data_IF_082199636791
#
_entry.id   IF_082199636791
#
_cell.length_a   1.000
_cell.length_b   1.000
_cell.length_c   1.000
_cell.angle_alpha   90.00
_cell.angle_beta   90.00
_cell.angle_gamma   90.00
#
_symmetry.space_group_name_H-M   'P 1'
#
loop_
_entity.id
_entity.type
_entity.pdbx_description
1 polymer ?
#
# COMPACT_ATOMS: atom_id res chain seq x y z
N UNK A 1 7.46 13.45 8.86
CA UNK A 1 6.85 12.83 7.75
C UNK A 1 6.66 13.72 6.62
N UNK A 2 6.72 13.38 5.54
CA UNK A 2 6.20 13.91 4.42
C UNK A 2 4.74 14.89 4.40
N UNK A 3 4.73 15.89 3.99
CA UNK A 3 3.69 16.10 3.78
C UNK A 3 2.73 16.33 2.28
N UNK A 4 2.43 14.95 2.52
CA UNK A 4 2.02 14.25 0.12
C UNK A 4 0.98 14.38 0.81
N UNK A 5 -0.44 14.42 1.97
CA UNK A 5 -1.70 13.80 2.14
C UNK A 5 -1.77 15.64 2.06
N UNK A 6 -1.42 16.40 2.59
CA UNK A 6 -1.91 17.41 2.49
C UNK A 6 -2.08 18.31 1.64
N UNK A 7 -0.57 18.06 0.72
CA UNK A 7 -0.49 18.87 -0.84
C UNK A 7 -1.60 18.00 -1.71
N UNK A 8 -2.03 16.62 -1.51
CA UNK A 8 -3.00 16.24 -2.18
C UNK A 8 -4.20 16.52 -2.25
N UNK A 9 -5.11 17.26 -1.09
CA UNK A 9 -5.99 18.05 -0.59
C UNK A 9 -5.65 19.21 -1.12
N UNK A 10 -4.84 20.12 -1.41
CA UNK A 10 -4.68 21.52 -1.51
C UNK A 10 -5.28 21.65 -3.32
N UNK A 11 -4.94 20.05 -3.75
CA UNK A 11 -4.98 20.12 -5.03
C UNK A 11 -6.20 20.12 -5.36
N UNK A 12 -7.18 19.23 -4.91
CA UNK A 12 -8.74 19.07 -5.22
C UNK A 12 -9.45 20.50 -4.69
N UNK A 13 -10.14 20.34 -5.59
CA UNK A 13 -11.23 21.91 -5.92
C UNK A 13 -12.28 22.10 -4.34
N UNK A 14 -11.97 23.00 -3.80
CA UNK A 14 -12.75 23.53 -2.49
C UNK A 14 -14.51 23.35 -2.55
N UNK A 15 -14.78 23.23 -4.26
CA UNK A 15 -15.96 22.41 -4.58
C UNK A 15 -16.85 21.06 -4.52
N UNK A 16 -15.60 20.59 -4.74
CA UNK A 16 -15.73 19.14 -4.75
C UNK A 16 -16.26 18.42 -3.51
N UNK A 17 -17.19 17.29 -4.35
CA UNK A 17 -18.06 16.39 -3.14
C UNK A 17 -17.11 15.86 -1.97
N UNK A 18 -16.04 15.27 -1.97
CA UNK A 18 -15.14 14.43 -0.96
C UNK A 18 -14.56 15.85 0.00
N UNK A 19 -14.41 17.41 -0.73
CA UNK A 19 -13.86 18.05 0.17
C UNK A 19 -15.14 18.14 1.35
N UNK A 20 -16.22 18.83 0.63
CA UNK A 20 -17.48 19.61 1.43
C UNK A 20 -18.18 18.01 2.35
N UNK A 21 -17.74 17.30 2.25
CA UNK A 21 -17.71 15.81 3.15
C UNK A 21 -17.25 15.75 3.83
N UNK A 22 -15.86 15.49 3.62
CA UNK A 22 -14.55 15.77 4.82
C UNK A 22 -14.75 17.11 5.59
N UNK A 23 -15.24 18.05 5.60
CA UNK A 23 -15.62 19.14 6.03
C UNK A 23 -16.37 18.95 7.31
N UNK A 24 -17.60 18.71 6.71
CA UNK A 24 -18.60 18.16 7.72
C UNK A 24 -18.82 16.88 8.33
N UNK A 25 -17.60 16.10 8.13
CA UNK A 25 -17.17 14.93 9.12
C UNK A 25 -16.27 15.44 10.11
N UNK A 26 -15.45 16.20 9.93
CA UNK A 26 -14.16 17.12 10.86
C UNK A 26 -15.10 17.42 11.61
N UNK A 27 -16.40 18.08 11.37
CA UNK A 27 -17.03 18.92 12.85
C UNK A 27 -18.12 17.77 13.09
N UNK A 28 -18.51 16.72 12.45
CA UNK A 28 -19.31 16.11 13.35
C UNK A 28 -18.52 14.99 14.23
N UNK A 29 -17.81 14.49 14.03
CA UNK A 29 -16.67 13.50 14.75
C UNK A 29 -15.56 14.01 15.55
N UNK A 30 -15.10 15.56 15.58
CA UNK A 30 -14.43 16.31 15.96
C UNK A 30 -13.03 15.76 15.52
N UNK A 31 -12.20 15.41 14.46
CA UNK A 31 -11.42 15.12 14.00
C UNK A 31 -10.72 16.06 12.75
N UNK A 32 -9.85 15.90 12.51
CA UNK A 32 -9.11 16.70 11.37
C UNK A 32 -9.56 16.07 10.19
N UNK A 33 -9.23 16.53 8.96
CA UNK A 33 -9.84 16.10 7.62
C UNK A 33 -8.30 15.53 7.24
N UNK A 34 -7.45 15.36 7.64
CA UNK A 34 -6.09 14.39 7.45
C UNK A 34 -6.07 13.06 8.19
N UNK A 35 -6.76 13.37 9.99
CA UNK A 35 -6.91 12.09 10.17
C UNK A 35 -8.22 11.11 9.58
N UNK A 36 -9.43 12.06 9.28
CA UNK A 36 -10.45 11.26 8.80
C UNK A 36 -9.84 10.70 7.43
N UNK A 37 -8.92 11.27 6.53
CA UNK A 37 -8.36 10.96 5.32
C UNK A 37 -7.85 9.45 5.51
N UNK A 38 -6.80 9.85 6.40
CA UNK A 38 -5.58 8.73 7.21
C UNK A 38 -6.78 6.84 7.54
N UNK A 39 -7.75 7.33 8.47
CA UNK A 39 -8.83 6.03 8.91
C UNK A 39 -9.24 5.72 7.88
N UNK A 40 -10.13 6.61 6.96
CA UNK A 40 -10.74 6.28 6.04
C UNK A 40 -10.19 5.22 4.93
N UNK A 41 -8.87 5.53 4.72
CA UNK A 41 -7.83 4.84 3.41
C UNK A 41 -7.58 4.14 3.90
N UNK A 42 -6.56 3.87 5.07
CA UNK A 42 -6.50 2.88 5.77
C UNK A 42 -7.26 1.51 5.85
N UNK A 43 -8.71 2.17 6.36
CA UNK A 43 -9.56 1.40 6.53
C UNK A 43 -9.84 0.20 5.20
N UNK A 44 -10.06 1.31 3.84
CA UNK A 44 -10.47 0.88 2.89
C UNK A 44 -9.21 0.05 2.42
N UNK A 45 -7.83 0.41 2.49
CA UNK A 45 -7.04 -0.52 1.70
C UNK A 45 -7.02 -1.91 2.49
N UNK A 46 -7.06 -1.62 4.21
CA UNK A 46 -6.91 -3.00 4.66
C UNK A 46 -7.95 -4.01 4.45
N UNK A 47 -9.22 -3.82 3.40
CA UNK A 47 -10.37 -4.92 3.10
C UNK A 47 -9.73 -4.93 1.35
N UNK A 48 -9.03 -4.48 1.04
CA UNK A 48 -8.47 -4.74 -0.25
C UNK A 48 -7.01 -5.03 -0.22
N UNK A 49 -5.98 -5.56 0.62
CA UNK A 49 -5.06 -5.97 0.86
C UNK A 49 -4.29 -7.41 -0.36
N UNK A 50 -3.55 -6.79 -1.21
CA UNK A 50 -3.14 -8.12 -2.19
C UNK A 50 -2.98 -9.32 -1.34
N UNK A 51 -3.41 -10.72 -2.25
CA UNK A 51 -2.10 -11.52 -1.67
C UNK A 51 -0.83 -11.49 -1.20
N UNK A 52 -0.54 -12.93 -1.18
CA UNK A 52 1.00 -13.19 -0.90
C UNK A 52 1.79 -12.98 -1.33
N UNK A 53 3.25 -12.10 -1.68
CA UNK A 53 4.26 -11.85 -2.57
C UNK A 53 4.33 -13.06 -3.58
N UNK A 54 4.45 -14.31 -2.85
CA UNK A 54 5.11 -15.04 -4.35
C UNK A 54 4.16 -15.66 -5.30
N UNK A 55 2.77 -15.43 -4.70
CA UNK A 55 1.49 -16.01 -5.26
C UNK A 55 0.80 -15.14 -6.48
N UNK A 56 1.56 -14.10 -6.73
CA UNK A 56 0.64 -13.25 -7.95
C UNK A 56 1.61 -12.71 -8.45
N UNK A 57 1.87 -12.68 -9.98
CA UNK A 57 2.50 -11.59 -10.73
C UNK A 57 1.44 -10.25 -11.04
N UNK A 58 2.00 -9.62 -10.49
CA UNK A 58 0.92 -8.27 -9.75
C UNK A 58 0.61 -7.67 -10.73
N UNK A 59 1.27 -7.41 -11.99
CA UNK A 59 1.13 -6.88 -13.70
C UNK A 59 1.31 -7.05 -14.76
N UNK A 60 0.62 -7.37 -15.08
CA UNK A 60 0.74 -7.77 -16.34
C UNK A 60 -0.20 -6.40 -17.79
N UNK A 61 0.65 -6.03 -17.55
CA UNK A 61 0.23 -4.46 -18.69
C UNK A 61 1.04 -4.89 -19.89
N UNK A 62 0.64 -4.64 -20.66
CA UNK A 62 1.69 -4.38 -21.81
C UNK A 62 2.45 -5.77 -22.17
N UNK A 63 2.75 -6.48 -21.32
CA UNK A 63 3.12 -7.90 -21.52
C UNK A 63 4.63 -7.67 -20.71
N UNK A 64 4.64 -6.62 -19.64
CA UNK A 64 5.25 -6.33 -18.52
C UNK A 64 5.05 -6.94 -17.19
N UNK A 65 5.82 -8.19 -17.13
CA UNK A 65 5.38 -8.71 -15.81
C UNK A 65 6.47 -8.27 -14.40
N UNK A 66 5.65 -7.78 -13.27
CA UNK A 66 6.25 -7.83 -11.91
C UNK A 66 5.65 -8.73 -11.21
N UNK A 67 6.57 -9.51 -10.39
CA UNK A 67 6.19 -10.62 -9.61
C UNK A 67 5.86 -9.70 -8.47
N UNK A 68 5.14 -9.84 -6.84
CA UNK A 68 4.80 -9.74 -5.81
C UNK A 68 6.10 -9.81 -4.85
N UNK A 69 6.76 -10.45 -5.31
CA UNK A 69 8.00 -10.18 -4.21
C UNK A 69 9.25 -8.95 -4.78
N UNK A 70 9.20 -8.69 -6.15
CA UNK A 70 10.17 -8.13 -6.10
C UNK A 70 9.45 -6.50 -6.01
N UNK A 71 8.12 -6.11 -5.71
CA UNK A 71 7.36 -4.79 -5.64
C UNK A 71 7.73 -4.75 -3.93
N UNK A 72 7.84 -6.08 -3.15
CA UNK A 72 7.52 -5.95 -1.96
C UNK A 72 9.30 -5.46 -1.03
N UNK A 73 10.14 -6.78 -2.02
CA UNK A 73 11.74 -6.55 -1.70
C UNK A 73 12.06 -4.92 -1.79
N UNK A 74 11.68 -4.39 -3.08
CA UNK A 74 12.07 -2.86 -3.52
C UNK A 74 11.31 -2.23 -2.03
N UNK A 75 10.26 -1.96 -1.44
CA UNK A 75 9.52 -1.80 -0.32
C UNK A 75 10.54 -1.51 1.06
N UNK A 76 10.34 -3.29 1.48
CA UNK A 76 10.71 -3.45 2.41
C UNK A 76 12.42 -4.15 3.08
N UNK A 77 12.85 -3.97 1.88
CA UNK A 77 14.40 -4.58 1.56
C UNK A 77 14.71 -5.91 1.48
N UNK A 78 15.94 -6.48 1.32
CA UNK A 78 16.17 -7.65 1.29
C UNK A 78 17.61 -7.92 2.35
N UNK A 79 17.56 -8.48 3.06
CA UNK A 79 18.80 -9.11 3.50
C UNK A 79 19.84 -9.96 2.74
N UNK A 80 20.86 -9.37 2.35
CA UNK A 80 22.17 -9.73 1.11
C UNK A 80 21.54 -11.35 1.51
N UNK A 81 22.42 -12.20 0.35
CA UNK A 81 22.78 -13.67 0.74
C UNK A 81 23.68 -13.98 1.72
N UNK A 82 24.48 -15.19 2.17
CA UNK A 82 25.64 -15.24 2.75
C UNK A 82 26.87 -14.61 2.41
N UNK A 83 26.60 -14.77 0.94
CA UNK A 83 27.85 -14.36 -0.14
C UNK A 83 28.25 -12.65 0.08
N UNK A 84 27.13 -12.19 0.70
CA UNK A 84 27.33 -10.06 0.68
C UNK A 84 26.22 -10.18 -0.93
N UNK A 85 26.03 -10.81 -1.86
CA UNK A 85 25.19 -10.12 -2.61
C UNK A 85 23.69 -10.50 -2.55
N UNK A 86 22.73 -9.60 -3.73
CA UNK A 86 21.36 -9.84 -3.83
C UNK A 86 20.93 -9.30 -2.32
N UNK A 87 21.44 -8.10 -2.17
CA UNK A 87 20.49 -7.08 -0.64
C UNK A 87 19.84 -6.15 -1.41
N UNK A 88 19.14 -5.63 -0.73
CA UNK A 88 18.72 -4.31 -0.87
C UNK A 88 18.30 -3.73 0.73
N UNK A 89 18.20 -2.09 0.30
CA UNK A 89 18.60 -1.31 1.42
C UNK A 89 17.52 -1.64 2.16
N UNK A 90 16.90 -1.99 3.54
CA UNK A 90 15.79 -2.10 4.60
C UNK A 90 14.87 -1.07 4.81
N UNK A 91 14.50 -0.18 3.63
CA UNK A 91 13.65 1.29 3.58
C UNK A 91 12.57 1.15 5.09
N UNK A 92 12.03 0.07 5.18
CA UNK A 92 10.88 0.08 5.91
C UNK A 92 11.76 -0.05 7.75
N UNK A 93 13.22 -0.48 7.55
CA UNK A 93 13.41 -0.48 9.22
C UNK A 93 13.94 0.72 9.20
N UNK A 94 14.81 1.31 8.15
CA UNK A 94 15.26 2.32 8.50
C UNK A 94 14.69 3.85 8.63
N UNK A 95 13.35 3.76 8.31
CA UNK A 95 11.75 4.49 8.41
C UNK A 95 11.30 4.83 9.91
N UNK A 96 11.50 3.17 10.44
CA UNK A 96 10.99 3.02 11.93
C UNK A 96 11.77 3.35 13.15
N UNK A 97 13.21 2.76 12.45
CA UNK A 97 14.64 3.56 13.44
C UNK A 97 14.73 4.89 13.50
N UNK A 98 14.15 5.82 12.35
CA UNK A 98 14.28 6.98 11.85
C UNK A 98 13.36 7.54 13.22
N UNK A 99 12.27 7.39 12.82
CA UNK A 99 10.94 8.22 13.48
C UNK A 99 10.48 7.32 14.50
N UNK A 100 10.33 6.32 14.97
CA UNK A 100 10.36 5.40 16.24
C UNK A 100 8.79 4.59 15.48
N UNK A 101 8.47 3.87 16.06
CA UNK A 101 7.26 2.62 15.94
C UNK A 101 5.62 3.37 15.88
N UNK A 102 5.98 4.38 17.56
CA UNK A 102 4.38 4.89 17.48
C UNK A 102 4.51 5.87 16.23
N UNK A 103 5.15 6.98 15.71
CA UNK A 103 4.95 8.00 14.97
C UNK A 103 4.59 7.07 13.98
N UNK A 104 5.11 5.60 13.36
CA UNK A 104 4.96 5.23 12.21
C UNK A 104 3.39 4.27 12.14
N UNK A 105 2.62 4.15 13.37
CA UNK A 105 1.68 3.53 13.90
C UNK A 105 0.67 4.63 13.54
N UNK A 106 0.66 6.11 13.81
CA UNK A 106 -0.11 7.09 13.90
C UNK A 106 -0.34 7.43 12.44
N UNK A 107 0.69 7.08 11.70
CA UNK A 107 1.12 8.13 10.22
C UNK A 107 1.14 6.92 9.11
N UNK A 108 0.45 5.24 9.60
CA UNK A 108 0.51 4.49 8.44
C UNK A 108 0.42 4.65 6.80
N UNK A 109 -0.31 5.82 6.17
CA UNK A 109 -0.65 6.37 5.34
C UNK A 109 0.75 6.83 4.45
N UNK A 110 1.00 7.76 5.62
CA UNK A 110 1.95 8.91 5.07
C UNK A 110 3.40 7.76 5.14
N UNK A 111 3.26 6.91 5.97
CA UNK A 111 4.52 5.81 5.44
C UNK A 111 4.82 4.91 4.68
N UNK A 112 3.50 4.36 4.38
CA UNK A 112 3.45 4.33 2.90
C UNK A 112 3.82 4.80 1.61
N UNK A 113 3.10 6.18 1.80
CA UNK A 113 3.96 6.59 0.81
C UNK A 113 4.91 6.86 0.67
N UNK A 114 5.91 7.51 1.64
CA UNK A 114 6.84 7.51 1.92
C UNK A 114 7.70 6.26 1.31
N UNK A 115 7.72 5.16 1.61
CA UNK A 115 8.06 3.75 1.51
C UNK A 115 7.77 3.67 -0.04
N UNK A 116 7.12 4.20 -0.72
CA UNK A 116 7.11 4.30 -2.54
C UNK A 116 7.69 5.33 -3.15
N UNK A 117 7.92 6.13 -2.17
CA UNK A 117 9.09 6.76 -2.91
C UNK A 117 10.46 6.35 -2.69
N UNK A 118 10.63 6.29 -1.78
CA UNK A 118 12.05 5.24 -0.86
C UNK A 118 12.50 4.63 -2.05
N UNK A 119 11.45 3.72 -2.69
CA UNK A 119 11.68 2.46 -3.14
C UNK A 119 11.84 3.08 -4.90
N UNK A 120 10.70 3.93 -5.23
CA UNK A 120 11.05 4.19 -6.85
C UNK A 120 12.83 5.29 -6.68
N UNK A 121 12.81 6.26 -5.79
CA UNK A 121 14.40 7.17 -6.16
C UNK A 121 15.74 5.85 -5.81
N UNK A 122 15.54 5.16 -5.01
CA UNK A 122 16.41 4.54 -4.82
C UNK A 122 16.75 3.10 -6.05
N UNK A 123 15.67 2.67 -6.99
CA UNK A 123 16.39 2.00 -8.29
C UNK A 123 16.52 3.57 -9.25
N UNK A 124 16.24 4.17 -9.34
CA UNK A 124 16.67 5.79 -10.29
C UNK A 124 18.27 6.28 -9.57
N UNK A 125 18.32 6.38 -8.33
CA UNK A 125 20.15 6.52 -8.12
C UNK A 125 20.89 5.32 -8.30
N UNK A 126 20.44 4.34 -8.28
CA UNK A 126 21.19 3.09 -7.55
C UNK A 126 21.09 1.69 -8.74
N UNK A 127 19.88 1.85 -9.39
CA UNK A 127 19.35 0.54 -10.26
C UNK A 127 20.67 0.61 -11.18
N UNK A 128 20.08 -0.25 -12.18
CA UNK A 128 20.55 -0.63 -13.55
C UNK A 128 20.22 0.22 -14.86
N UNK A 129 20.66 0.49 -15.85
CA UNK A 129 19.24 1.03 -17.13
C UNK A 129 18.14 0.17 -17.23
N UNK A 130 18.36 -1.00 -17.55
CA UNK A 130 17.20 -2.19 -17.82
C UNK A 130 16.42 -2.08 -16.35
N UNK A 131 16.76 -1.85 -14.92
CA UNK A 131 15.73 -1.79 -13.84
C UNK A 131 15.13 0.14 -14.02
N UNK A 132 15.83 0.93 -14.00
CA UNK A 132 15.09 2.26 -14.46
C UNK A 132 14.18 2.12 -15.64
N UNK A 133 14.55 2.00 -17.12
CA UNK A 133 13.29 1.60 -17.68
C UNK A 133 12.44 0.99 -17.46
N UNK A 134 12.35 -0.34 -16.86
CA UNK A 134 11.39 -1.19 -16.45
C UNK A 134 10.56 -0.60 -15.10
N UNK A 135 11.09 -0.13 -14.76
CA UNK A 135 10.25 0.79 -13.42
C UNK A 135 9.63 2.06 -13.63
N UNK A 136 10.12 2.64 -14.84
CA UNK A 136 9.53 4.02 -15.52
C UNK A 136 8.61 3.21 -16.11
N UNK A 137 8.40 2.76 -17.09
CA UNK A 137 7.10 1.98 -17.74
C UNK A 137 5.81 1.46 -16.48
N UNK A 138 6.22 1.15 -15.29
CA UNK A 138 5.53 0.49 -14.49
C UNK A 138 4.60 1.66 -13.24
N UNK A 139 5.45 2.88 -13.27
CA UNK A 139 5.09 3.86 -12.61
C UNK A 139 4.04 5.03 -13.36
N UNK A 140 3.94 4.73 -14.65
CA UNK A 140 3.33 5.66 -15.47
C UNK A 140 2.12 4.72 -15.31
N UNK A 141 1.32 4.01 -14.91
CA UNK A 141 0.58 3.29 -14.57
C UNK A 141 -0.25 3.21 -12.87
N UNK A 142 -1.15 4.18 -12.86
CA UNK A 142 -1.79 4.40 -11.63
C UNK A 142 -2.35 2.72 -10.75
N UNK A 143 -2.59 2.13 -11.83
CA UNK A 143 -2.93 0.93 -10.98
C UNK A 143 -1.49 0.46 -10.37
N UNK A 144 -0.69 0.44 -11.03
CA UNK A 144 0.98 -0.37 -10.53
C UNK A 144 1.12 0.50 -8.85
N UNK A 145 0.94 1.45 -9.01
CA UNK A 145 1.33 2.75 -8.03
C UNK A 145 0.29 2.29 -6.69
N UNK A 146 -0.93 1.88 -7.18
CA UNK A 146 -1.91 1.72 -6.54
C UNK A 146 -1.83 0.27 -5.84
N UNK A 147 -1.38 -0.71 -6.36
CA UNK A 147 -0.77 -2.21 -5.83
C UNK A 147 0.24 -1.87 -4.81
N UNK A 148 1.23 -0.70 -5.36
CA UNK A 148 2.26 -0.46 -4.40
C UNK A 148 1.98 -0.19 -3.04
N UNK A 149 1.07 1.03 -3.04
CA UNK A 149 -0.01 1.55 -1.79
C UNK A 149 -0.29 0.26 -1.16
N UNK A 150 -1.13 -0.76 -1.55
CA UNK A 150 -1.52 -2.23 -0.69
C UNK A 150 -0.97 -2.78 -0.58
N UNK A 151 0.25 -3.06 -0.81
CA UNK A 151 1.37 -3.83 -0.68
C UNK A 151 2.04 -2.80 0.56
N UNK A 152 2.49 -1.56 0.47
CA UNK A 152 3.03 -0.80 1.34
C UNK A 152 2.38 -0.77 3.07
N UNK A 153 1.07 -0.56 2.57
CA UNK A 153 0.04 -0.84 3.85
C UNK A 153 0.09 -1.86 4.66
N UNK A 154 -0.01 -2.98 4.07
CA UNK A 154 0.48 -4.59 4.30
C UNK A 154 1.56 -4.73 5.07
N UNK A 155 2.75 -4.54 4.35
CA UNK A 155 4.00 -4.43 4.95
C UNK A 155 4.30 -4.08 6.06
N UNK A 156 3.87 -3.02 6.40
CA UNK A 156 3.88 -2.04 7.67
C UNK A 156 3.12 -2.16 8.50
N UNK A 157 2.02 -3.07 8.25
CA UNK A 157 1.03 -3.56 9.46
C UNK A 157 1.82 -4.90 9.90
N UNK A 158 2.06 -5.78 9.08
CA UNK A 158 2.78 -6.90 9.32
C UNK A 158 4.09 -6.36 10.09
N UNK A 159 4.32 -5.80 9.68
CA UNK A 159 5.86 -5.62 10.55
C UNK A 159 6.01 -4.70 11.50
N UNK A 160 4.33 -4.09 12.23
CA UNK A 160 3.97 -3.36 13.72
C UNK A 160 3.61 -5.04 14.61
N UNK A 161 2.83 -5.79 14.13
CA UNK A 161 2.85 -7.11 14.61
C UNK A 161 3.51 -7.85 15.06
N UNK A 162 4.72 -7.85 14.05
CA UNK A 162 5.81 -8.23 14.23
C UNK A 162 6.63 -8.25 15.81
N UNK A 163 6.58 -7.32 15.58
CA UNK A 163 7.08 -5.57 16.78
C UNK A 163 6.70 -5.63 18.16
N UNK A 164 5.12 -6.86 18.21
CA UNK A 164 4.36 -6.76 18.90
C UNK A 164 3.30 -4.75 19.50
N UNK A 165 3.64 -4.29 18.27
CA UNK A 165 3.32 -2.59 18.59
C UNK A 165 1.95 -2.77 18.85
N UNK A 166 0.87 -1.97 19.30
CA UNK A 166 -0.55 -2.17 19.48
C UNK A 166 -1.27 -1.11 18.08
N UNK A 167 -1.29 -2.13 17.04
CA UNK A 167 -1.96 -1.06 16.01
C UNK A 167 -2.96 -0.07 16.38
N UNK A 168 -3.32 0.90 15.97
CA UNK A 168 -3.90 1.98 16.24
C UNK A 168 -4.98 1.58 15.35
N UNK A 169 -4.73 1.80 14.00
CA UNK A 169 -6.17 1.34 13.45
C UNK A 169 -6.24 -0.07 13.62
N UNK A 170 -7.40 -0.64 14.37
CA UNK A 170 -7.95 -1.93 14.66
C UNK A 170 -7.96 -2.94 13.26
N UNK A 171 -8.63 -2.25 11.72
CA UNK A 171 -8.92 -3.06 10.80
C UNK A 171 -7.77 -3.73 10.50
N UNK A 172 -6.75 -2.88 10.07
CA UNK A 172 -5.41 -3.10 9.53
C UNK A 172 -4.78 -4.67 10.63
N UNK A 173 -4.94 -4.09 12.22
CA UNK A 173 -4.49 -5.11 13.13
C UNK A 173 -5.04 -6.73 12.26
N UNK A 174 -5.95 -6.57 12.39
CA UNK A 174 -6.38 -7.60 12.58
C UNK A 174 -6.53 -8.38 11.06
N UNK A 175 -7.03 -8.05 9.99
CA UNK A 175 -6.31 -8.07 8.56
C UNK A 175 -5.52 -8.61 8.72
N UNK A 176 -4.16 -7.68 8.71
CA UNK A 176 -2.61 -8.59 8.58
C UNK A 176 -2.35 -9.34 9.90
N UNK A 177 -3.10 -9.70 10.62
CA UNK A 177 -2.63 -10.75 11.59
C UNK A 177 -3.46 -12.04 11.09
N UNK A 178 -4.35 -12.28 10.74
CA UNK A 178 -5.29 -13.09 10.00
C UNK A 178 -4.59 -13.61 8.69
N UNK A 179 -4.30 -12.86 7.56
CA UNK A 179 -3.45 -13.28 6.62
C UNK A 179 -1.86 -13.52 6.91
N UNK A 180 -1.52 -13.77 8.42
CA UNK A 180 -0.07 -13.86 8.75
C UNK A 180 -0.42 -15.11 9.36
N UNK A 181 -1.52 -15.66 10.08
CA UNK A 181 -2.01 -16.75 10.70
C UNK A 181 -2.07 -17.67 9.34
N UNK A 182 -2.99 -17.44 8.25
CA UNK A 182 -3.47 -18.45 7.06
C UNK A 182 -2.62 -18.59 6.19
N UNK A 183 -1.21 -17.63 6.38
CA UNK A 183 0.08 -17.81 5.27
C UNK A 183 0.19 -19.07 4.68
N UNK A 184 -0.23 -20.32 5.38
CA UNK A 184 -0.21 -21.68 4.63
C UNK A 184 -1.30 -21.88 3.59
N UNK A 185 -2.23 -21.49 4.17
CA UNK A 185 -3.74 -22.01 3.00
C UNK A 185 -3.60 -21.09 1.94
N UNK A 186 -3.32 -19.73 2.05
CA UNK A 186 -3.16 -18.92 1.28
C UNK A 186 -2.32 -19.34 -0.07
N UNK A 187 -1.18 -19.74 1.06
CA UNK A 187 -0.29 -20.28 -0.35
C UNK A 187 -0.61 -21.70 -1.08
N UNK A 188 -1.60 -22.36 -0.78
CA UNK A 188 -1.90 -23.92 -1.30
C UNK A 188 -3.06 -23.66 -2.27
N UNK A 189 -3.61 -22.14 -2.06
CA UNK A 189 -4.37 -21.53 -3.04
C UNK A 189 -4.33 -21.32 -3.89
N UNK A 190 -3.22 -20.97 -4.33
CA UNK A 190 -2.40 -20.28 -5.41
C UNK A 190 -1.15 -21.34 -6.17
N UNK A 191 -0.62 -21.69 -5.25
CA UNK A 191 0.40 -23.25 -5.82
C UNK A 191 -0.19 -23.88 -6.46
N UNK A 192 -1.25 -24.90 -6.99
CA UNK A 192 -1.73 -25.52 -8.03
C UNK A 192 -1.56 -24.51 -9.58
N UNK A 193 -2.25 -23.26 -9.52
CA UNK A 193 -2.31 -22.24 -10.74
C UNK A 193 -1.36 -22.09 -11.06
N UNK A 194 -0.41 -21.30 -10.33
CA UNK A 194 0.93 -20.77 -10.34
C UNK A 194 1.64 -21.71 -11.77
N UNK A 195 1.56 -22.48 -11.73
CA UNK A 195 2.45 -24.51 -12.51
C UNK A 195 1.79 -24.11 -13.42
N UNK A 196 0.36 -24.28 -13.35
CA UNK A 196 -0.64 -24.61 -14.87
C UNK A 196 -0.39 -23.35 -15.50
N UNK A 197 -0.30 -22.09 -15.14
CA UNK A 197 -0.47 -21.15 -16.27
C UNK A 197 -1.53 -20.45 -16.87
N UNK A 198 -2.43 -21.18 -16.17
CA UNK A 198 -3.91 -20.83 -16.57
C UNK A 198 -4.34 -19.60 -16.00
N UNK A 199 -4.65 -18.09 -17.05
CA UNK A 199 -5.07 -17.49 -16.57
C UNK A 199 -6.33 -17.22 -16.21
N UNK A 200 -7.23 -18.20 -16.33
CA UNK A 200 -8.21 -18.28 -15.96
C UNK A 200 -8.89 -19.00 -14.62
N UNK A 201 -8.30 -19.86 -14.36
CA UNK A 201 -7.72 -20.66 -13.18
C UNK A 201 -7.05 -19.76 -11.93
N UNK A 202 -6.12 -18.64 -12.38
CA UNK A 202 -5.59 -17.38 -11.73
C UNK A 202 -7.04 -16.40 -11.39
N UNK A 203 -7.48 -16.51 -12.02
CA UNK A 203 -8.53 -15.03 -11.93
C UNK A 203 -9.63 -15.47 -10.87
N UNK A 204 -9.68 -17.14 -11.02
CA UNK A 204 -11.11 -17.63 -9.80
C UNK A 204 -10.25 -17.78 -8.41
N UNK A 205 -8.73 -17.79 -8.61
CA UNK A 205 -8.06 -18.42 -7.10
C UNK A 205 -8.12 -16.50 -6.38
N UNK A 206 -8.09 -15.58 -7.47
CA UNK A 206 -7.58 -14.62 -6.78
C UNK A 206 -8.89 -13.73 -6.10
N UNK A 207 -10.23 -13.98 -6.98
CA UNK A 207 -11.86 -13.84 -6.46
C UNK A 207 -11.89 -14.57 -5.42
N UNK A 208 -11.63 -15.97 -4.69
CA UNK A 208 -11.67 -16.65 -4.06
C UNK A 208 -11.00 -16.03 -2.66
N UNK A 209 -9.59 -15.87 -3.25
CA UNK A 209 -8.66 -14.85 -1.83
C UNK A 209 -9.30 -13.69 -1.18
N UNK A 210 -10.08 -12.64 -2.13
CA UNK A 210 -10.83 -11.68 -1.63
C UNK A 210 -12.06 -11.94 -1.33
N UNK A 211 -12.80 -12.99 -1.83
CA UNK A 211 -13.70 -14.00 -0.60
C UNK A 211 -13.39 -14.27 0.60
N UNK A 212 -12.27 -14.70 0.95
CA UNK A 212 -11.82 -14.84 2.38
C UNK A 212 -11.27 -13.64 2.89
N UNK A 213 -10.82 -12.69 2.23
CA UNK A 213 -10.72 -10.98 2.97
C UNK A 213 -11.82 -11.06 3.61
N UNK A 214 -13.30 -10.93 2.46
CA UNK A 214 -14.32 -10.50 2.93
C UNK A 214 -14.85 -11.00 4.11
N UNK A 215 -14.54 -12.06 4.04
CA UNK A 215 -15.22 -13.57 5.44
C UNK A 215 -13.93 -13.24 6.66
N UNK A 216 -12.81 -12.44 6.35
CA UNK A 216 -12.15 -12.24 7.55
C UNK A 216 -12.49 -10.52 8.19
N UNK A 217 -12.93 -10.03 7.18
CA UNK A 217 -13.82 -8.65 7.23
C UNK A 217 -14.99 -8.81 8.08
N UNK A 218 -15.76 -9.76 7.96
CA UNK A 218 -17.36 -10.13 8.22
C UNK A 218 -17.13 -10.83 9.88
N UNK A 219 -15.91 -12.00 9.81
CA UNK A 219 -15.99 -12.22 10.72
C UNK A 219 -15.22 -11.13 12.15
N UNK A 220 -14.55 -10.36 11.58
CA UNK A 220 -13.89 -9.30 12.71
C UNK A 220 -15.08 -9.07 13.38
N UNK A 221 -16.16 -8.20 11.74
CA UNK A 221 -17.49 -7.31 12.51
C UNK A 221 -18.48 -8.18 13.06
N UNK A 222 -18.23 -9.64 12.86
CA UNK A 222 -19.45 -10.51 13.53
C UNK A 222 -19.15 -11.47 14.66
N UNK A 223 -17.32 -11.14 15.27
CA UNK A 223 -16.93 -11.63 16.39
C UNK A 223 -17.49 -10.98 17.26
N UNK A 224 -18.69 -11.65 18.06
CA UNK A 224 -19.87 -10.79 19.13
C UNK A 224 -18.60 -11.02 20.11
N UNK A 225 -18.47 -9.51 20.72
CA UNK A 225 -18.45 -9.19 22.17
C UNK A 225 -17.31 -9.78 22.82
N UNK A 226 -15.81 -9.99 22.42
CA UNK A 226 -15.10 -10.85 22.35
C UNK A 226 -14.17 -10.13 23.04
N UNK A 227 -13.91 -8.77 22.24
CA UNK A 227 -12.29 -8.37 22.52
C UNK A 227 -13.05 -6.79 23.41
N UNK A 228 -11.89 -5.93 24.18
CA UNK A 228 -12.35 -5.11 25.21
C UNK A 228 -13.17 -3.97 24.06
N UNK A 229 -13.98 -3.33 25.69
CA UNK A 229 -14.48 -2.25 24.45
C UNK A 229 -13.99 -1.50 24.09
N UNK A 230 -12.93 -1.41 24.08
CA UNK A 230 -12.24 0.18 23.48
C UNK A 230 -11.82 -0.59 22.04
N UNK A 231 -12.01 -1.51 21.88
CA UNK A 231 -11.56 -2.78 20.35
C UNK A 231 -12.39 -2.52 19.29
N UNK A 232 -13.94 -2.58 19.95
CA UNK A 232 -15.13 -2.64 18.98
C UNK A 232 -15.87 -1.19 19.18
N UNK A 233 -15.27 -0.44 20.19
CA UNK A 233 -15.88 1.19 19.61
C UNK A 233 -14.70 1.75 18.75
N UNK A 234 -13.67 1.39 18.17
CA UNK A 234 -12.77 1.57 17.31
C UNK A 234 -12.99 1.27 16.08
N UNK A 235 -13.76 0.12 16.01
CA UNK A 235 -13.94 -0.66 14.91
C UNK A 235 -15.20 0.00 14.40
N UNK A 236 -16.08 -0.06 15.34
CA UNK A 236 -17.49 0.93 15.08
C UNK A 236 -17.04 2.17 14.40
N UNK A 237 -16.09 3.17 15.06
CA UNK A 237 -16.16 4.29 14.04
C UNK A 237 -15.16 4.13 12.94
N UNK A 238 -14.43 3.02 13.01
CA UNK A 238 -13.30 2.94 11.25
C UNK A 238 -14.35 3.14 9.99
N UNK A 239 -15.61 1.73 10.53
CA UNK A 239 -16.53 1.26 9.65
C UNK A 239 -17.52 2.64 9.43
N UNK A 240 -17.82 3.24 10.59
CA UNK A 240 -18.52 4.36 10.53
C UNK A 240 -18.42 5.38 9.54
N UNK A 241 -16.97 5.84 9.88
CA UNK A 241 -16.75 6.92 9.07
C UNK A 241 -16.53 6.29 7.34
N UNK A 242 -15.47 5.32 7.29
CA UNK A 242 -15.68 5.09 5.84
C UNK A 242 -17.08 5.33 5.12
N UNK A 243 -18.34 4.47 5.93
CA UNK A 243 -19.36 4.65 5.06
C UNK A 243 -19.76 6.11 4.84
N UNK A 244 -20.10 7.11 6.26
CA UNK A 244 -20.19 7.93 6.18
C UNK A 244 -19.28 9.14 5.27
N UNK A 245 -17.92 8.76 4.88
CA UNK A 245 -16.85 9.39 3.33
C UNK A 245 -17.68 8.93 2.09
N UNK A 246 -17.53 7.62 1.96
CA UNK A 246 -17.79 6.76 0.86
C UNK A 246 -16.75 6.28 0.60
N UNK A 247 -16.65 5.28 -0.23
CA UNK A 247 -15.63 4.16 -0.40
C UNK A 247 -15.14 5.07 -1.88
N UNK A 248 -15.89 5.73 -2.84
CA UNK A 248 -15.80 6.91 -3.88
C UNK A 248 -15.39 7.63 -3.33
N UNK A 249 -15.44 8.12 -2.57
CA UNK A 249 -14.67 9.02 -2.21
C UNK A 249 -13.01 9.18 -1.84
N UNK A 250 -13.27 8.06 -1.20
CA UNK A 250 -11.42 7.69 -0.91
C UNK A 250 -10.85 7.10 -2.02
N UNK A 251 -11.50 6.35 -2.78
CA UNK A 251 -11.13 6.14 -4.32
C UNK A 251 -10.37 6.97 -4.69
N UNK A 252 -11.42 8.27 -5.32
CA UNK A 252 -11.12 9.53 -5.88
C UNK A 252 -9.81 10.13 -5.02
N UNK A 253 -9.71 10.27 -3.79
CA UNK A 253 -8.48 10.73 -3.15
C UNK A 253 -7.04 9.68 -3.54
N UNK A 254 -7.62 8.82 -3.09
CA UNK A 254 -5.93 7.82 -3.31
C UNK A 254 -6.07 7.69 -4.86
N UNK A 255 -6.69 8.03 -5.52
CA UNK A 255 -6.82 8.03 -6.67
C UNK A 255 -5.57 9.88 -7.25
N UNK A 256 -6.00 10.62 -7.27
CA UNK A 256 -5.50 11.77 -6.81
C UNK A 256 -4.21 11.82 -6.50
N UNK A 257 -4.14 11.31 -5.29
CA UNK A 257 -2.81 11.19 -4.43
C UNK A 257 -1.50 10.60 -5.31
N UNK A 258 -1.95 8.76 -5.46
CA UNK A 258 -0.89 8.12 -6.59
C UNK A 258 -0.82 9.15 -7.62
N UNK A 259 -1.44 10.01 -8.44
CA UNK A 259 -1.57 10.80 -9.48
C UNK A 259 -0.37 12.07 -9.64
N UNK A 260 -0.84 12.37 -8.08
CA UNK A 260 0.59 13.39 -7.26
C UNK A 260 1.74 12.50 -7.63
N UNK A 261 2.07 11.32 -7.08
CA UNK A 261 3.24 10.39 -7.06
C UNK A 261 3.65 10.17 -8.43
N UNK A 262 2.85 9.69 -9.40
CA UNK A 262 3.33 9.29 -10.60
C UNK A 262 4.26 10.80 -11.07
N UNK A 263 3.43 12.57 -11.22
CA UNK A 263 3.63 13.02 -11.66
C UNK A 263 5.46 13.70 -11.16
N UNK A 264 5.73 13.17 -9.83
CA UNK A 264 7.28 13.35 -9.42
C UNK A 264 7.66 12.49 -9.83
N UNK A 265 7.52 11.10 -9.48
CA UNK A 265 8.27 9.81 -10.32
C UNK A 265 8.45 9.93 -11.54
N UNK A 266 8.04 10.88 -12.68
CA UNK A 266 8.00 11.39 -13.87
C UNK A 266 9.40 12.82 -13.86
N UNK A 267 9.16 13.33 -13.12
CA UNK A 267 9.98 14.29 -13.05
C UNK A 267 11.63 13.98 -12.67
N UNK A 268 11.87 12.97 -11.55
CA UNK A 268 13.30 12.04 -11.54
C UNK A 268 13.50 11.82 -12.69
N UNK A 269 12.70 10.80 -13.59
CA UNK A 269 13.00 10.25 -14.73
C UNK A 269 13.93 11.83 -16.09
N UNK A 270 13.28 12.79 -16.27
CA UNK A 270 13.45 13.46 -16.51
C UNK A 270 15.12 14.26 -16.09
N UNK A 271 15.34 13.90 -14.65
CA UNK A 271 16.57 14.75 -13.80
C UNK A 271 17.31 13.61 -14.12
N UNK A 272 17.35 12.24 -14.13
CA UNK A 272 18.34 11.53 -13.97
C UNK A 272 17.83 10.20 -15.51
N UNK A 273 17.22 11.07 -16.41
CA UNK A 273 16.93 10.50 -17.55
C UNK A 273 18.01 10.90 -18.58
N UNK A 274 17.91 12.45 -18.34
CA UNK A 274 18.31 13.29 -19.42
C UNK A 274 19.81 13.57 -19.60
N UNK A 275 20.85 12.63 -18.77
CA UNK A 275 22.13 12.44 -18.43
C UNK A 275 22.55 11.24 -20.11
N UNK A 276 22.02 10.65 -20.22
CA UNK A 276 21.95 9.74 -21.68
C UNK A 276 21.47 10.05 -22.77
N UNK A 277 21.38 11.53 -22.94
CA UNK A 277 20.74 11.62 -24.33
C UNK A 277 21.56 12.99 -24.79
N UNK A 278 23.31 12.77 -24.91
CA UNK A 278 23.94 13.66 -25.28
C UNK A 278 25.47 12.60 -25.83
N UNK A 279 25.22 11.51 -26.67
CA UNK A 279 25.86 10.61 -27.27
C UNK A 279 25.63 10.83 -28.67
N UNK A 280 26.30 11.14 -29.79
CA UNK A 280 26.10 11.20 -30.67
C UNK A 280 25.53 11.59 -32.16
N UNK A 281 25.59 12.44 -32.06
CA UNK A 281 25.42 13.44 -33.31
C UNK A 281 26.88 13.33 -34.23
N UNK A 282 27.03 12.02 -35.26
CA UNK A 282 27.62 12.34 -35.99
C UNK A 282 27.18 11.36 -37.30
#
# INVERSE_FOLDING_TARGET
MNDYIEKTIIQIQQNNDLIQRLNMLSTLENKNIIEIINETSITYLSKTIKPRKKDYDIYIEAGIRMGGVAISNMQQGKKAWRDGTHGMEMHLENIIATYGEEEVNQNILKTAIQLIKISIDHVFLYGTNKKKEKINKFIQNTNFLYVMLQMAVKIIGIKLNNLNVDIEHQTLSYMTKMIDEEQKNIKNLFKEVINSGDQEQFNNVVSLYYENLEKYFIDFMSRNYSGSLNVLTKLGEETKLLKQLGEENVLFFIGTLLSQLKAEATQLIIEFGGENNNISIK
#
